data_IF_405889828212
#
_entry.id   IF_405889828212
#
_cell.length_a   1.000
_cell.length_b   1.000
_cell.length_c   1.000
_cell.angle_alpha   90.00
_cell.angle_beta   90.00
_cell.angle_gamma   90.00
#
_symmetry.space_group_name_H-M   'P 1'
#
loop_
_entity.id
_entity.type
_entity.pdbx_description
1 polymer ?
#
# COMPACT_ATOMS: atom_id res chain seq x y z
N UNK A 1 -28.30 32.99 -21.50
CA UNK A 1 -28.22 31.87 -22.19
C UNK A 1 -27.31 32.97 -23.39
N UNK A 2 -26.74 32.27 -24.09
CA UNK A 2 -25.89 32.95 -25.25
C UNK A 2 -26.39 32.54 -26.26
N UNK A 3 -26.50 33.09 -27.60
CA UNK A 3 -26.51 33.63 -28.72
C UNK A 3 -25.43 32.56 -29.75
N UNK A 4 -25.44 32.54 -30.71
CA UNK A 4 -24.53 31.46 -31.99
C UNK A 4 -22.92 32.37 -31.85
N UNK A 5 -23.30 33.41 -31.85
CA UNK A 5 -22.37 34.85 -32.15
C UNK A 5 -21.42 34.57 -30.90
N UNK A 6 -22.01 34.80 -29.83
CA UNK A 6 -21.41 34.64 -28.47
C UNK A 6 -21.06 33.78 -28.17
N UNK A 7 -21.50 32.56 -28.51
CA UNK A 7 -20.70 31.33 -28.22
C UNK A 7 -19.37 30.90 -29.26
N UNK A 8 -19.71 31.38 -30.39
CA UNK A 8 -18.64 31.25 -30.83
C UNK A 8 -17.22 32.18 -30.87
N UNK A 9 -17.52 33.19 -30.63
CA UNK A 9 -16.51 34.13 -29.90
C UNK A 9 -15.78 33.55 -28.50
N UNK A 10 -16.44 33.08 -27.39
CA UNK A 10 -15.82 32.50 -26.18
C UNK A 10 -15.09 31.26 -27.15
N UNK A 11 -15.83 30.16 -27.91
CA UNK A 11 -15.00 28.82 -28.44
C UNK A 11 -13.67 29.61 -29.13
N UNK A 12 -13.75 30.89 -30.12
CA UNK A 12 -12.33 31.52 -30.63
C UNK A 12 -11.26 31.80 -29.91
N UNK A 13 -11.92 32.55 -28.59
CA UNK A 13 -11.23 32.97 -27.33
C UNK A 13 -10.03 31.71 -26.60
N UNK A 14 -10.70 30.48 -27.00
CA UNK A 14 -10.20 29.17 -26.16
C UNK A 14 -9.46 28.28 -27.11
N UNK A 15 -9.43 28.83 -28.29
CA UNK A 15 -8.92 28.28 -29.50
C UNK A 15 -9.68 27.11 -30.19
N UNK A 16 -10.77 26.65 -29.99
CA UNK A 16 -11.32 25.56 -29.93
C UNK A 16 -12.09 25.80 -31.28
N UNK A 17 -12.54 26.70 -32.21
CA UNK A 17 -13.10 26.85 -33.13
C UNK A 17 -12.92 28.37 -33.67
N UNK A 18 -12.74 28.64 -35.41
CA UNK A 18 -13.11 29.23 -36.10
C UNK A 18 -14.07 30.20 -36.62
N UNK A 19 -15.20 29.69 -36.75
CA UNK A 19 -16.50 29.61 -37.77
C UNK A 19 -17.35 29.54 -36.41
N UNK A 20 -18.24 30.40 -37.22
CA UNK A 20 -20.00 29.79 -36.41
C UNK A 20 -20.25 28.29 -36.88
N UNK A 21 -19.67 28.09 -38.29
CA UNK A 21 -20.58 26.83 -39.00
C UNK A 21 -20.19 25.35 -38.38
N UNK A 22 -18.64 25.73 -37.95
CA UNK A 22 -18.14 24.49 -36.88
C UNK A 22 -19.30 24.49 -35.51
N UNK A 23 -19.53 25.72 -34.67
CA UNK A 23 -20.12 26.06 -34.12
C UNK A 23 -22.07 25.19 -34.52
N UNK A 24 -22.49 25.60 -35.57
CA UNK A 24 -23.00 24.62 -36.00
C UNK A 24 -23.19 22.71 -36.31
N UNK A 25 -21.83 22.99 -36.61
CA UNK A 25 -21.91 21.40 -36.72
C UNK A 25 -21.27 20.84 -35.47
N UNK A 26 -20.84 21.41 -34.46
CA UNK A 26 -20.60 20.50 -32.54
C UNK A 26 -22.12 20.47 -32.14
N UNK A 27 -23.43 21.41 -33.03
CA UNK A 27 -24.64 21.48 -32.38
C UNK A 27 -25.40 19.83 -33.01
N UNK A 28 -25.23 20.15 -34.10
CA UNK A 28 -25.85 18.52 -35.11
C UNK A 28 -25.22 17.68 -34.72
N UNK A 29 -23.99 17.85 -34.42
CA UNK A 29 -23.38 16.30 -33.93
C UNK A 29 -23.48 16.19 -32.75
N UNK A 30 -24.48 16.58 -31.88
CA UNK A 30 -24.78 16.47 -30.42
C UNK A 30 -23.88 16.72 -29.58
N UNK A 31 -22.75 17.10 -29.66
CA UNK A 31 -21.46 17.81 -29.21
C UNK A 31 -21.78 18.66 -28.20
N UNK A 32 -22.87 19.57 -28.63
CA UNK A 32 -22.84 20.81 -27.87
C UNK A 32 -24.63 21.07 -27.91
N UNK A 33 -25.02 21.30 -26.72
CA UNK A 33 -26.21 21.42 -26.60
C UNK A 33 -26.79 22.61 -26.94
N UNK A 34 -27.87 23.04 -27.82
CA UNK A 34 -28.73 24.08 -27.91
C UNK A 34 -29.66 24.18 -28.01
N UNK A 35 -30.36 25.26 -27.75
CA UNK A 35 -32.10 25.06 -28.05
C UNK A 35 -32.62 25.65 -29.42
N UNK A 36 -33.28 25.96 -30.51
CA UNK A 36 -33.54 26.11 -31.74
C UNK A 36 -34.83 27.15 -30.99
N UNK A 37 -34.17 28.73 -31.30
CA UNK A 37 -35.24 29.64 -31.03
C UNK A 37 -36.16 30.11 -32.11
N UNK A 38 -37.33 30.59 -31.79
CA UNK A 38 -38.61 30.91 -32.91
C UNK A 38 -38.31 32.36 -33.51
N UNK A 39 -37.51 33.27 -32.78
CA UNK A 39 -37.31 34.19 -32.72
C UNK A 39 -36.26 34.68 -34.09
N UNK A 40 -37.00 35.48 -35.16
CA UNK A 40 -36.21 35.85 -36.52
C UNK A 40 -34.87 36.21 -36.61
N UNK A 41 -34.38 36.23 -35.54
CA UNK A 41 -32.39 36.87 -35.83
C UNK A 41 -31.82 35.78 -35.01
N UNK A 42 -32.13 34.70 -34.14
CA UNK A 42 -31.73 33.62 -33.70
C UNK A 42 -32.09 32.47 -33.94
N UNK A 43 -31.35 31.89 -34.23
CA UNK A 43 -31.61 30.21 -34.84
C UNK A 43 -30.85 29.19 -33.56
N UNK A 44 -30.17 29.30 -33.04
CA UNK A 44 -29.35 28.33 -31.64
C UNK A 44 -29.40 29.58 -30.63
N UNK A 45 -29.80 28.93 -29.31
CA UNK A 45 -29.72 29.51 -28.22
C UNK A 45 -29.21 28.19 -26.98
N UNK A 46 -27.30 28.55 -26.48
CA UNK A 46 -27.11 27.87 -26.02
C UNK A 46 -26.71 28.11 -24.56
N UNK A 47 -27.02 27.36 -23.31
CA UNK A 47 -26.97 27.55 -22.17
C UNK A 47 -25.56 27.74 -21.70
N UNK A 48 -25.00 28.75 -20.85
CA UNK A 48 -23.67 28.98 -20.55
C UNK A 48 -22.77 27.57 -19.79
N UNK A 49 -23.66 27.07 -19.15
CA UNK A 49 -22.98 25.70 -18.42
C UNK A 49 -23.17 24.38 -19.35
N UNK A 50 -23.51 24.30 -20.16
CA UNK A 50 -23.28 23.42 -21.78
C UNK A 50 -22.26 23.91 -22.26
N UNK A 51 -22.17 25.58 -22.64
CA UNK A 51 -21.00 25.25 -23.43
C UNK A 51 -19.85 25.66 -22.60
N UNK A 52 -19.97 25.90 -21.31
CA UNK A 52 -18.48 25.08 -20.48
C UNK A 52 -18.03 23.95 -20.17
N UNK A 53 -18.88 23.35 -20.21
CA UNK A 53 -18.68 21.75 -19.86
C UNK A 53 -18.35 21.46 -21.02
N UNK A 54 -18.74 22.05 -22.40
CA UNK A 54 -18.26 21.56 -23.91
C UNK A 54 -16.81 21.54 -23.96
N UNK A 55 -16.36 23.30 -23.69
CA UNK A 55 -14.98 23.68 -23.56
C UNK A 55 -14.22 22.53 -22.78
N UNK A 56 -14.19 22.35 -21.40
CA UNK A 56 -13.45 21.92 -20.62
C UNK A 56 -13.13 20.34 -21.10
N UNK A 57 -14.72 19.84 -21.82
CA UNK A 57 -14.45 18.19 -22.22
C UNK A 57 -13.07 18.75 -23.34
N UNK A 58 -13.27 19.54 -24.29
CA UNK A 58 -12.38 19.66 -25.89
C UNK A 58 -10.98 19.77 -25.09
N UNK A 59 -10.62 20.67 -24.26
CA UNK A 59 -9.07 20.96 -23.43
C UNK A 59 -9.09 19.80 -22.62
N UNK A 60 -9.85 19.07 -22.02
CA UNK A 60 -9.06 17.68 -21.52
C UNK A 60 -8.93 16.55 -22.71
N UNK A 61 -9.49 16.54 -23.91
CA UNK A 61 -9.47 15.50 -25.03
C UNK A 61 -8.29 15.98 -26.24
N UNK A 62 -8.20 17.11 -26.30
CA UNK A 62 -6.69 17.50 -26.56
C UNK A 62 -5.29 17.70 -25.58
N UNK A 63 -5.40 17.39 -24.16
CA UNK A 63 -4.29 17.34 -23.13
C UNK A 63 -4.27 15.67 -23.45
N UNK A 64 -5.20 15.28 -23.16
CA UNK A 64 -5.45 13.76 -22.98
C UNK A 64 -4.52 13.19 -24.59
N UNK A 65 -4.88 13.69 -25.31
CA UNK A 65 -4.89 13.18 -27.06
C UNK A 65 -2.66 13.65 -27.09
N UNK A 66 -2.69 15.05 -26.23
CA UNK A 66 -0.89 15.56 -26.60
C UNK A 66 0.02 14.78 -25.53
N UNK A 67 -0.83 14.12 -24.23
CA UNK A 67 -0.09 13.63 -23.68
C UNK A 67 0.13 12.17 -23.46
N UNK A 68 -1.09 11.00 -24.72
CA UNK A 68 -1.27 10.15 -24.53
C UNK A 68 -1.51 9.21 -23.53
N UNK A 69 -2.06 9.98 -22.36
CA UNK A 69 -3.08 9.72 -20.95
C UNK A 69 -4.48 9.91 -21.34
N UNK A 70 -4.91 8.35 -20.45
CA UNK A 70 -6.16 8.41 -20.13
C UNK A 70 -6.52 9.16 -19.55
N UNK A 71 -7.13 10.58 -18.88
CA UNK A 71 -7.45 11.38 -17.67
C UNK A 71 -7.70 10.78 -16.20
N UNK A 72 -9.15 9.66 -16.96
CA UNK A 72 -9.98 9.19 -16.58
C UNK A 72 -9.05 8.30 -15.90
N UNK A 73 -8.47 7.37 -16.22
CA UNK A 73 -7.45 6.49 -15.51
C UNK A 73 -6.32 6.70 -14.79
N UNK A 74 -5.67 8.13 -15.20
CA UNK A 74 -4.78 8.62 -14.36
C UNK A 74 -5.43 9.32 -13.29
N UNK A 75 -6.29 9.58 -13.11
CA UNK A 75 -7.35 10.50 -11.61
C UNK A 75 -7.46 9.57 -11.02
N UNK A 76 -8.15 8.42 -11.55
CA UNK A 76 -8.30 7.41 -10.77
C UNK A 76 -6.98 6.75 -9.68
N UNK A 77 -5.87 6.45 -11.06
CA UNK A 77 -4.89 6.15 -10.40
C UNK A 77 -3.88 6.79 -9.42
N UNK A 78 -4.01 8.37 -9.68
CA UNK A 78 -3.49 8.83 -8.41
C UNK A 78 -4.36 9.02 -6.99
N UNK A 79 -5.60 9.31 -7.27
CA UNK A 79 -6.16 9.05 -6.08
C UNK A 79 -6.27 7.87 -5.40
N UNK A 80 -5.83 6.68 -6.02
CA UNK A 80 -5.74 5.16 -5.31
C UNK A 80 -4.21 4.99 -4.38
N UNK A 81 -3.08 5.75 -5.47
CA UNK A 81 -1.70 5.65 -4.58
C UNK A 81 -1.91 6.79 -3.87
N UNK A 82 -2.22 8.06 -3.52
CA UNK A 82 -2.44 8.50 -2.62
C UNK A 82 -3.20 7.71 -1.44
N UNK A 83 -4.42 7.20 -1.33
CA UNK A 83 -5.05 6.43 -0.48
C UNK A 83 -3.74 5.01 0.13
N UNK A 84 -3.40 4.51 -1.07
CA UNK A 84 -2.21 3.56 -0.69
C UNK A 84 -0.74 4.45 0.08
N UNK A 85 -0.53 5.06 0.02
CA UNK A 85 0.58 6.12 0.32
C UNK A 85 0.29 6.40 2.18
N UNK A 86 -1.02 6.63 2.54
CA UNK A 86 -1.30 7.39 3.65
C UNK A 86 -1.92 5.58 4.74
N UNK A 87 -1.87 4.44 3.97
CA UNK A 87 -2.38 3.08 4.51
C UNK A 87 -0.50 2.95 5.08
N UNK A 88 0.39 3.03 3.88
CA UNK A 88 1.71 2.48 4.38
C UNK A 88 2.33 3.36 5.48
N UNK A 89 1.73 4.38 5.50
CA UNK A 89 2.40 5.50 6.65
C UNK A 89 1.77 4.52 8.05
N UNK A 90 0.54 4.87 8.43
CA UNK A 90 -0.32 4.19 9.30
C UNK A 90 0.37 2.88 9.61
N UNK A 91 0.46 1.74 8.60
CA UNK A 91 1.10 0.30 8.88
C UNK A 91 3.08 0.66 9.50
N UNK A 92 3.59 1.40 8.70
CA UNK A 92 4.94 2.12 9.40
C UNK A 92 4.91 2.38 10.92
N UNK A 93 3.84 3.10 11.32
CA UNK A 93 3.41 3.59 12.75
C UNK A 93 3.08 2.22 13.59
N UNK A 94 2.48 1.74 13.40
CA UNK A 94 2.19 0.20 13.71
C UNK A 94 3.27 -0.74 14.17
N UNK A 95 4.02 -0.50 13.25
CA UNK A 95 5.45 -1.79 12.92
C UNK A 95 6.52 -0.58 13.91
N UNK A 96 6.24 0.44 13.95
CA UNK A 96 7.29 1.22 14.77
C UNK A 96 6.83 0.77 16.60
N UNK A 97 5.57 0.91 16.56
CA UNK A 97 4.93 0.74 18.09
C UNK A 97 5.07 -0.73 18.75
N UNK A 98 4.74 -1.56 17.32
CA UNK A 98 5.52 -3.23 18.07
C UNK A 98 6.49 -3.68 18.05
N UNK A 99 7.32 -2.86 17.72
CA UNK A 99 9.04 -3.28 17.69
C UNK A 99 9.38 -2.52 19.42
N UNK A 100 9.10 -1.34 19.71
CA UNK A 100 8.86 -0.61 21.12
C UNK A 100 8.57 -1.77 21.82
N UNK A 101 7.33 -2.04 21.78
CA UNK A 101 6.68 -3.33 23.21
C UNK A 101 7.71 -4.42 23.10
N UNK A 102 7.84 -5.08 21.89
CA UNK A 102 8.91 -6.04 21.95
C UNK A 102 10.27 -5.92 22.75
N UNK A 103 11.04 -4.77 22.40
CA UNK A 103 12.14 -4.50 23.18
C UNK A 103 11.60 -4.23 24.41
N UNK A 104 10.53 -3.65 24.71
CA UNK A 104 10.44 -3.25 26.34
C UNK A 104 9.86 -4.31 27.16
N UNK A 105 9.38 -5.94 26.46
CA UNK A 105 9.16 -6.94 26.79
C UNK A 105 10.28 -7.76 27.40
N UNK A 106 11.43 -7.64 26.20
CA UNK A 106 12.31 -8.33 26.37
C UNK A 106 13.47 -8.31 27.74
N UNK A 107 13.17 -6.53 27.59
CA UNK A 107 14.13 -5.91 28.73
C UNK A 107 13.60 -6.78 29.97
N UNK A 108 12.05 -6.40 30.08
CA UNK A 108 11.25 -7.18 31.55
C UNK A 108 11.64 -8.31 31.61
N UNK A 109 11.67 -9.40 30.77
CA UNK A 109 12.28 -10.87 30.64
C UNK A 109 13.40 -10.89 30.80
N UNK A 110 14.44 -10.06 30.49
CA UNK A 110 15.74 -9.84 31.65
C UNK A 110 15.71 -9.82 32.65
N UNK A 111 15.13 -8.78 32.94
CA UNK A 111 14.99 -8.50 34.22
C UNK A 111 14.52 -9.44 35.30
N UNK A 112 13.42 -10.71 34.55
CA UNK A 112 12.85 -11.20 36.10
C UNK A 112 14.18 -12.59 35.65
N UNK A 113 14.52 -12.91 34.69
CA UNK A 113 15.60 -13.74 34.78
C UNK A 113 16.94 -13.30 35.62
N UNK A 114 16.66 -12.28 36.04
CA UNK A 114 18.14 -11.72 36.46
C UNK A 114 17.61 -11.45 37.70
N UNK A 115 16.49 -11.55 38.40
CA UNK A 115 16.05 -11.38 40.01
C UNK A 115 15.76 -12.83 40.22
N UNK A 116 15.39 -13.53 39.38
CA UNK A 116 15.00 -15.30 39.48
C UNK A 116 16.69 -15.92 40.10
N UNK A 117 16.98 -15.78 40.81
CA UNK A 117 18.21 -16.86 41.55
C UNK A 117 17.78 -18.38 40.93
N UNK A 118 17.74 -18.65 39.69
CA UNK A 118 17.63 -20.09 39.04
C UNK A 118 18.77 -20.87 39.10
N UNK A 119 18.00 -22.13 40.07
CA UNK A 119 18.97 -22.53 40.44
C UNK A 119 19.89 -23.43 39.06
N UNK A 120 21.55 -23.42 39.47
CA UNK A 120 22.15 -23.61 38.17
C UNK A 120 21.64 -24.95 37.32
N UNK A 121 20.89 -25.09 36.35
CA UNK A 121 19.99 -25.84 35.59
C UNK A 121 21.34 -27.14 35.81
N UNK A 122 20.49 -28.08 36.66
CA UNK A 122 21.11 -29.58 36.91
C UNK A 122 20.70 -30.22 35.34
N UNK A 123 21.41 -30.93 34.74
CA UNK A 123 21.56 -31.37 33.46
C UNK A 123 21.07 -32.88 33.83
N UNK A 124 21.05 -33.59 34.63
CA UNK A 124 20.33 -34.46 35.28
C UNK A 124 18.56 -34.26 35.19
N UNK A 125 18.25 -33.49 35.99
CA UNK A 125 16.69 -32.85 36.26
C UNK A 125 16.01 -32.62 34.71
N UNK A 126 16.81 -32.24 33.70
CA UNK A 126 16.52 -31.93 32.38
C UNK A 126 16.21 -33.16 31.71
N UNK A 127 16.65 -34.38 31.52
CA UNK A 127 16.81 -36.08 31.46
C UNK A 127 15.71 -36.67 32.52
N UNK A 128 15.53 -36.04 33.38
CA UNK A 128 14.96 -37.15 34.12
C UNK A 128 15.66 -38.15 35.07
N UNK A 129 17.09 -37.66 35.10
CA UNK A 129 17.87 -38.57 35.39
C UNK A 129 17.84 -38.18 36.65
N UNK A 130 18.75 -39.53 37.93
CA UNK A 130 19.39 -38.67 39.08
C UNK A 130 20.41 -37.97 39.11
N UNK A 131 20.17 -36.88 40.50
CA UNK A 131 20.87 -35.72 40.67
C UNK A 131 22.16 -35.62 40.44
N UNK A 132 22.77 -37.53 40.71
CA UNK A 132 24.52 -37.55 40.84
C UNK A 132 24.77 -38.35 39.33
N UNK A 133 23.78 -38.52 38.57
CA UNK A 133 24.09 -38.94 37.15
C UNK A 133 25.17 -38.70 36.88
N UNK A 134 26.18 -39.57 35.95
CA UNK A 134 27.25 -39.80 35.55
C UNK A 134 27.44 -38.72 34.49
N UNK A 135 28.25 -37.99 33.79
CA UNK A 135 29.03 -37.03 32.93
C UNK A 135 28.60 -38.07 31.51
N UNK A 136 28.91 -39.24 31.37
CA UNK A 136 28.60 -39.90 30.02
C UNK A 136 27.02 -39.97 29.84
N UNK A 137 26.43 -40.46 30.95
CA UNK A 137 25.13 -40.74 31.02
C UNK A 137 24.36 -39.30 30.40
N UNK A 138 24.78 -38.02 31.08
CA UNK A 138 24.35 -36.71 30.42
C UNK A 138 24.59 -36.92 28.86
N UNK A 139 25.75 -37.26 28.40
CA UNK A 139 26.34 -36.93 27.23
C UNK A 139 25.49 -37.40 26.01
N UNK A 140 24.99 -38.55 26.19
CA UNK A 140 24.17 -39.85 25.62
C UNK A 140 22.76 -39.00 25.90
N UNK A 141 22.49 -38.59 26.33
CA UNK A 141 20.85 -38.31 26.01
C UNK A 141 20.83 -36.69 26.14
N UNK A 142 22.09 -35.91 25.52
CA UNK A 142 21.97 -34.63 24.76
C UNK A 142 22.54 -35.14 23.57
N UNK A 143 23.35 -36.26 23.08
CA UNK A 143 23.26 -36.98 21.59
C UNK A 143 21.82 -37.12 21.02
N UNK A 144 20.85 -37.67 21.55
CA UNK A 144 20.12 -38.28 21.45
C UNK A 144 18.94 -37.12 20.94
N UNK A 145 19.18 -35.95 21.76
CA UNK A 145 18.30 -34.85 21.52
C UNK A 145 18.62 -34.51 20.69
N UNK A 146 20.30 -33.89 20.60
CA UNK A 146 21.05 -33.26 19.53
C UNK A 146 20.64 -34.00 17.93
N UNK A 147 20.37 -35.55 17.84
CA UNK A 147 19.99 -35.92 16.56
C UNK A 147 18.97 -35.68 16.51
N UNK A 148 17.73 -35.71 17.30
CA UNK A 148 16.77 -35.56 16.92
C UNK A 148 16.17 -34.06 16.39
N UNK A 149 16.66 -32.85 17.21
CA UNK A 149 16.70 -31.76 16.43
C UNK A 149 17.76 -31.28 15.51
N UNK A 150 18.56 -31.51 15.15
CA UNK A 150 19.48 -31.75 13.53
C UNK A 150 18.22 -31.68 12.56
N UNK A 151 18.97 -30.19 11.88
CA UNK A 151 18.33 -29.19 10.47
C UNK A 151 18.40 -30.55 9.50
N UNK A 152 19.02 -31.44 8.98
CA UNK A 152 19.11 -32.61 8.04
C UNK A 152 17.95 -33.37 8.35
N UNK A 153 17.48 -33.55 9.65
CA UNK A 153 16.50 -34.56 10.15
C UNK A 153 15.17 -33.76 10.00
N UNK A 154 15.01 -32.22 9.47
CA UNK A 154 13.66 -31.63 9.78
C UNK A 154 13.85 -31.44 11.29
N UNK A 155 14.37 -31.06 12.57
CA UNK A 155 14.44 -30.36 13.30
C UNK A 155 14.83 -28.94 13.56
N UNK A 156 14.50 -28.18 14.45
CA UNK A 156 14.83 -26.88 14.39
C UNK A 156 16.38 -26.11 14.71
N UNK A 157 16.99 -25.86 13.61
CA UNK A 157 18.12 -25.42 13.90
C UNK A 157 18.35 -24.41 15.24
N UNK A 158 17.39 -23.17 15.11
CA UNK A 158 17.83 -22.85 16.63
C UNK A 158 18.27 -23.29 17.86
N UNK A 159 17.09 -24.95 18.26
CA UNK A 159 17.36 -25.46 19.08
C UNK A 159 18.42 -26.46 19.16
N UNK A 160 18.66 -26.90 17.91
CA UNK A 160 20.00 -27.76 17.75
C UNK A 160 21.24 -26.62 18.16
N UNK A 161 21.20 -25.35 17.73
CA UNK A 161 22.64 -24.59 18.49
C UNK A 161 22.46 -24.18 19.92
N UNK A 162 21.14 -24.46 20.29
CA UNK A 162 21.60 -24.13 21.74
C UNK A 162 21.68 -25.42 23.10
N UNK A 163 21.03 -26.31 22.42
CA UNK A 163 21.20 -27.35 23.16
C UNK A 163 22.86 -27.97 22.83
N UNK A 164 23.60 -27.71 21.57
CA UNK A 164 24.96 -27.88 21.62
C UNK A 164 25.79 -27.26 22.10
N UNK A 165 25.57 -25.86 22.65
CA UNK A 165 26.63 -25.38 23.10
C UNK A 165 26.10 -26.16 24.94
N UNK A 166 25.09 -26.26 25.30
CA UNK A 166 25.14 -26.91 26.46
C UNK A 166 25.77 -28.67 26.24
N UNK A 167 25.59 -29.06 25.51
CA UNK A 167 26.45 -30.51 25.14
C UNK A 167 27.91 -30.03 25.15
N UNK A 168 28.78 -28.68 24.79
CA UNK A 168 29.74 -28.82 24.71
C UNK A 168 30.38 -28.21 25.85
N UNK A 169 29.78 -27.55 26.84
CA UNK A 169 29.54 -27.08 28.19
C UNK A 169 29.41 -28.23 28.97
N UNK A 170 28.75 -29.50 29.13
CA UNK A 170 29.10 -30.05 30.14
C UNK A 170 30.01 -31.26 30.27
N UNK A 171 31.71 -30.17 29.60
CA UNK A 171 32.69 -31.12 29.49
C UNK A 171 33.37 -31.46 30.88
#
# INVERSE_FOLDING_TARGET
MLNLKEATELLKAEGITHSEQDVIRFILDSKLKAKRSKSLNVDYVIQPIDLAAFIVYQQLAEQSKKYGIDYKHWEKTFQENKRLKEENEELKVMIRIEQSKVRSLKRMLQAEYALADSPSVNYADLFGLEANADREVIKKEFKKLLKALHPDRGGDDRLFRVFYEHYTKAK
#
